data_IF_308724452143
#
_entry.id   IF_308724452143
#
_cell.length_a   1.000
_cell.length_b   1.000
_cell.length_c   1.000
_cell.angle_alpha   90.00
_cell.angle_beta   90.00
_cell.angle_gamma   90.00
#
_symmetry.space_group_name_H-M   'P 1'
#
loop_
_entity.id
_entity.type
_entity.pdbx_description
1 polymer ?
#
# COMPACT_ATOMS: atom_id res chain seq x y z
N UNK A 1 11.72 9.56 -14.36
CA UNK A 1 10.52 7.73 -13.83
C UNK A 1 9.03 8.44 -13.39
N UNK A 2 8.06 7.77 -13.28
CA UNK A 2 6.99 8.53 -13.12
C UNK A 2 6.63 8.44 -11.35
N UNK A 3 6.65 9.12 -10.88
CA UNK A 3 6.04 9.10 -9.52
C UNK A 3 4.74 8.70 -9.05
N UNK A 4 3.66 8.35 -9.76
CA UNK A 4 2.85 8.72 -9.54
C UNK A 4 2.49 6.81 -9.68
N UNK A 5 3.47 6.43 -10.08
CA UNK A 5 3.20 4.98 -9.75
C UNK A 5 3.57 4.53 -8.60
N UNK A 6 4.31 4.86 -7.66
CA UNK A 6 4.64 4.59 -6.68
C UNK A 6 3.52 4.76 -5.54
N UNK A 7 2.79 5.83 -5.71
CA UNK A 7 2.11 6.61 -4.76
C UNK A 7 0.10 6.02 -5.42
N UNK A 8 0.55 5.10 -6.38
CA UNK A 8 -0.72 4.09 -6.51
C UNK A 8 -0.69 3.10 -5.90
N UNK A 9 -2.04 2.16 -5.45
CA UNK A 9 -1.73 1.10 -4.73
C UNK A 9 -1.57 -0.03 -5.46
N UNK A 10 -1.61 -0.08 -6.89
CA UNK A 10 -0.93 -0.93 -7.62
C UNK A 10 0.83 -0.83 -7.54
N UNK A 11 1.23 0.42 -7.15
CA UNK A 11 2.52 0.76 -7.38
C UNK A 11 2.95 0.04 -5.85
N UNK A 12 2.04 0.63 -5.10
CA UNK A 12 2.77 -0.03 -3.74
C UNK A 12 2.96 -1.20 -3.60
N UNK A 13 1.88 -2.21 -3.86
CA UNK A 13 1.95 -3.21 -3.84
C UNK A 13 3.04 -4.37 -4.67
N UNK A 14 3.28 -3.55 -6.28
CA UNK A 14 4.54 -4.10 -7.01
C UNK A 14 5.64 -3.82 -6.24
N UNK A 15 6.03 -2.80 -5.53
CA UNK A 15 7.01 -1.97 -4.39
C UNK A 15 7.17 -2.82 -3.37
N UNK A 16 6.24 -3.58 -2.88
CA UNK A 16 6.56 -4.48 -1.72
C UNK A 16 6.41 -6.45 -1.71
N UNK A 17 6.49 -6.20 -3.56
CA UNK A 17 7.33 -7.50 -3.48
C UNK A 17 6.02 -8.31 -4.22
N UNK A 18 5.09 -7.88 -4.70
CA UNK A 18 3.42 -8.10 -5.09
C UNK A 18 2.03 -8.59 -3.65
N UNK A 19 1.37 -9.18 -4.08
CA UNK A 19 0.40 -8.82 -3.41
C UNK A 19 0.63 -9.59 -1.94
N UNK A 20 1.06 -11.14 -2.46
CA UNK A 20 1.44 -11.91 -1.17
C UNK A 20 2.66 -11.76 -0.36
N UNK A 21 3.78 -11.18 -0.69
CA UNK A 21 4.41 -10.64 0.12
C UNK A 21 3.96 -9.60 0.60
N UNK A 22 2.93 -8.84 -0.13
CA UNK A 22 2.88 -7.30 0.89
C UNK A 22 1.55 -7.62 1.94
N UNK A 23 0.86 -9.02 1.97
CA UNK A 23 -0.31 -9.22 2.86
C UNK A 23 0.55 -9.93 3.73
N UNK A 24 1.76 -10.41 3.35
CA UNK A 24 2.42 -11.06 4.36
C UNK A 24 3.39 -10.04 5.57
N UNK A 25 3.76 -9.38 4.89
CA UNK A 25 3.98 -7.77 5.71
C UNK A 25 3.47 -7.26 6.37
N UNK A 26 1.93 -7.27 6.10
CA UNK A 26 1.39 -6.37 6.68
C UNK A 26 0.23 -7.04 7.67
N UNK A 27 0.36 -8.42 7.55
CA UNK A 27 -0.26 -9.35 8.39
C UNK A 27 -1.85 -9.31 7.82
N UNK A 28 -2.14 -9.43 6.75
CA UNK A 28 -3.32 -9.48 6.50
C UNK A 28 -3.67 -10.14 5.35
N UNK A 29 -5.00 -10.50 4.58
CA UNK A 29 -5.18 -11.20 3.52
C UNK A 29 -4.64 -11.04 2.13
N UNK A 30 -4.06 -11.73 1.36
CA UNK A 30 -4.40 -11.32 0.11
C UNK A 30 -5.70 -10.36 -0.81
N UNK A 31 -6.83 -11.72 -0.23
CA UNK A 31 -8.41 -10.32 -0.64
C UNK A 31 -8.65 -9.26 -0.16
N UNK A 32 -7.70 -8.94 1.10
CA UNK A 32 -7.39 -7.50 1.22
C UNK A 32 -6.90 -6.76 0.63
N UNK A 33 -5.75 -7.27 -0.08
CA UNK A 33 -4.58 -6.63 -1.00
C UNK A 33 -5.51 -6.44 -1.78
N UNK A 34 -6.63 -7.38 -2.19
CA UNK A 34 -7.27 -7.03 -4.20
C UNK A 34 -8.18 -6.35 -3.81
N UNK A 35 -9.33 -5.96 -2.56
CA UNK A 35 -9.92 -5.31 -2.66
C UNK A 35 -9.52 -3.84 -2.19
N UNK A 36 -8.35 -3.37 -1.87
CA UNK A 36 -7.49 -2.15 -1.92
C UNK A 36 -7.18 -1.77 -3.07
N UNK A 37 -6.68 -2.87 -4.05
CA UNK A 37 -6.40 -2.34 -5.68
C UNK A 37 -7.95 -2.09 -6.24
N UNK A 38 -9.07 -2.68 -6.53
CA UNK A 38 -10.37 -2.30 -6.82
C UNK A 38 -10.86 -1.24 -6.05
N UNK A 39 -10.95 -0.66 -4.89
CA UNK A 39 -11.28 -0.06 -4.37
C UNK A 39 -10.53 1.79 -4.82
N UNK A 40 -8.86 1.32 -4.91
CA UNK A 40 -7.96 2.57 -5.61
C UNK A 40 -7.64 2.71 -4.52
N UNK A 41 -7.73 2.71 -2.86
CA UNK A 41 -7.12 3.12 -1.60
C UNK A 41 -6.73 2.08 -0.89
N UNK A 42 -6.02 2.92 0.40
CA UNK A 42 -5.54 2.23 1.05
C UNK A 42 -5.96 2.39 2.33
N UNK A 43 -6.59 1.69 3.92
CA UNK A 43 -6.87 1.92 5.23
C UNK A 43 -5.99 2.60 5.53
N UNK A 44 -6.59 3.84 6.21
CA UNK A 44 -4.99 4.85 6.97
C UNK A 44 -3.90 4.16 7.37
N UNK A 45 -4.41 3.23 8.49
CA UNK A 45 -3.89 2.63 9.55
C UNK A 45 -2.40 1.74 8.44
N UNK A 46 -3.60 1.02 7.25
CA UNK A 46 -2.42 0.57 6.71
C UNK A 46 -1.35 0.95 6.22
N UNK A 47 -1.93 2.21 5.42
CA UNK A 47 -0.73 3.44 4.96
C UNK A 47 0.72 3.57 5.86
N UNK A 48 -0.39 3.74 7.20
CA UNK A 48 1.07 4.15 8.11
C UNK A 48 1.85 3.06 8.70
N UNK A 49 1.44 1.62 8.33
CA UNK A 49 1.85 0.73 8.57
C UNK A 49 2.95 0.65 7.36
N UNK A 50 3.05 0.71 6.16
CA UNK A 50 3.38 0.66 5.13
C UNK A 50 4.68 1.19 5.11
N UNK A 51 4.29 2.94 5.72
CA UNK A 51 5.10 4.28 6.12
C UNK A 51 6.24 3.57 7.13
N UNK A 52 5.85 2.56 7.94
CA UNK A 52 7.16 2.25 9.04
C UNK A 52 8.06 0.97 8.28
N UNK A 53 6.99 0.38 7.42
CA UNK A 53 7.75 -1.02 6.81
C UNK A 53 8.77 -1.07 6.04
N UNK A 54 8.19 0.75 5.12
CA UNK A 54 9.27 1.21 3.88
C UNK A 54 10.25 2.41 4.84
N UNK A 55 10.56 2.43 6.15
CA UNK A 55 11.31 3.30 6.89
C UNK A 55 11.27 4.36 5.91
N UNK A 56 9.96 5.07 5.77
CA UNK A 56 9.86 6.41 5.08
C UNK A 56 10.08 6.21 3.88
N UNK A 57 10.13 5.24 3.02
CA UNK A 57 10.59 5.21 1.60
C UNK A 57 8.73 5.68 0.92
N UNK A 58 8.31 4.63 1.51
CA UNK A 58 6.57 5.11 0.85
C UNK A 58 6.05 5.86 1.96
N UNK A 59 5.82 7.46 1.66
CA UNK A 59 5.06 8.10 2.71
C UNK A 59 3.56 7.69 2.18
N UNK A 60 3.00 7.66 3.94
CA UNK A 60 1.49 7.64 4.11
C UNK A 60 0.48 8.86 3.60
N UNK A 61 1.55 10.08 3.39
CA UNK A 61 0.71 11.45 3.07
C UNK A 61 0.66 11.23 1.83
N UNK A 62 1.34 10.72 0.79
CA UNK A 62 1.16 10.81 -0.77
C UNK A 62 0.56 9.10 -1.15
N UNK A 63 -0.12 8.19 -0.24
CA UNK A 63 -0.69 7.30 -0.81
C UNK A 63 -2.17 7.50 -1.52
N UNK A 64 -2.58 6.33 -1.92
CA UNK A 64 -4.54 6.67 -1.54
C UNK A 64 -4.74 5.73 -0.53
N UNK A 65 -5.39 6.97 0.36
CA UNK A 65 -5.89 6.10 1.54
C UNK A 65 -7.27 6.33 1.87
N UNK A 66 -7.77 5.86 2.32
CA UNK A 66 -9.42 6.35 3.19
C UNK A 66 -9.72 7.21 3.73
N UNK A 67 -10.22 8.47 3.99
CA UNK A 67 -10.26 9.08 4.47
C UNK A 67 -10.77 8.83 5.96
N UNK A 68 -10.48 9.45 6.80
CA UNK A 68 -10.63 8.91 8.69
C UNK A 68 -12.26 9.57 8.42
#
# INVERSE_FOLDING_TARGET
MDTRKESTVVGIIMYLGGPDRMAGKLGVTVGAISHWKTKGVIPADRAIQIEEITKGKLRAVRMPRAKL
#
